data_IF_981485057624
#
_entry.id   IF_981485057624
#
_cell.length_a   1.000
_cell.length_b   1.000
_cell.length_c   1.000
_cell.angle_alpha   90.00
_cell.angle_beta   90.00
_cell.angle_gamma   90.00
#
_symmetry.space_group_name_H-M   'P 1'
#
loop_
_entity.id
_entity.type
_entity.pdbx_description
1 polymer ?
#
# COMPACT_ATOMS: atom_id res chain seq x y z
N UNK A 1 10.20 -32.36 -14.16
CA UNK A 1 10.34 -30.75 -14.64
C UNK A 1 9.49 -30.11 -13.55
N UNK A 2 9.94 -29.26 -12.84
CA UNK A 2 9.67 -28.95 -11.09
C UNK A 2 8.69 -28.30 -11.56
N UNK A 3 7.63 -28.57 -10.83
CA UNK A 3 6.17 -28.20 -10.11
C UNK A 3 6.66 -26.77 -9.69
N UNK A 4 6.49 -25.90 -10.68
CA UNK A 4 6.48 -23.73 -9.10
C UNK A 4 5.05 -24.12 -9.62
N UNK A 5 4.30 -24.51 -7.74
CA UNK A 5 3.54 -24.31 -7.41
C UNK A 5 2.88 -22.81 -7.24
N UNK A 6 4.16 -21.82 -6.94
CA UNK A 6 4.04 -20.38 -6.97
C UNK A 6 3.98 -19.07 -7.95
N UNK A 7 4.41 -20.05 -9.29
CA UNK A 7 4.13 -18.67 -10.51
C UNK A 7 5.40 -17.97 -10.59
N UNK A 8 6.22 -17.99 -9.69
CA UNK A 8 7.58 -17.05 -9.93
C UNK A 8 8.95 -18.46 -9.71
N UNK A 9 9.99 -18.15 -10.26
CA UNK A 9 11.03 -18.83 -9.77
C UNK A 9 11.42 -18.58 -8.11
N UNK A 10 11.99 -19.54 -7.50
CA UNK A 10 12.35 -19.54 -6.05
C UNK A 10 13.34 -18.78 -5.67
N UNK A 11 14.14 -18.52 -6.42
CA UNK A 11 15.18 -17.41 -6.16
C UNK A 11 14.49 -15.84 -6.08
N UNK A 12 13.41 -15.12 -6.81
CA UNK A 12 12.98 -14.28 -6.71
C UNK A 12 11.85 -14.38 -5.68
N UNK A 13 11.71 -15.05 -5.46
CA UNK A 13 10.56 -15.27 -4.14
C UNK A 13 11.64 -14.84 -3.11
N UNK A 14 12.98 -15.90 -3.14
CA UNK A 14 14.00 -15.60 -1.85
C UNK A 14 14.63 -14.35 -1.79
N UNK A 15 14.71 -13.83 -2.96
CA UNK A 15 15.43 -12.45 -2.90
C UNK A 15 14.32 -11.35 -2.38
N UNK A 16 13.06 -11.32 -3.03
CA UNK A 16 11.99 -10.54 -2.43
C UNK A 16 11.46 -10.15 -1.14
N UNK A 17 11.48 -12.26 -0.02
CA UNK A 17 11.20 -11.99 0.77
C UNK A 17 12.30 -11.76 1.76
N UNK A 18 13.98 -12.02 1.66
CA UNK A 18 14.93 -11.20 2.40
C UNK A 18 15.35 -9.82 2.19
N UNK A 19 14.91 -9.45 0.88
CA UNK A 19 14.68 -8.00 1.28
C UNK A 19 13.56 -7.27 1.87
N UNK A 20 12.34 -7.74 1.82
CA UNK A 20 11.50 -7.12 2.22
C UNK A 20 11.84 -7.36 4.33
N UNK A 21 12.07 -8.68 4.46
CA UNK A 21 12.47 -8.65 6.13
C UNK A 21 13.75 -7.74 6.28
N UNK A 22 14.75 -7.95 5.33
CA UNK A 22 15.92 -6.86 5.58
C UNK A 22 15.35 -5.61 6.00
N UNK A 23 14.27 -5.37 4.98
CA UNK A 23 13.76 -3.49 5.10
C UNK A 23 13.06 -3.46 6.37
N UNK A 24 12.02 -4.42 6.19
CA UNK A 24 11.35 -4.34 8.12
C UNK A 24 12.05 -4.26 9.53
N UNK A 25 13.61 -5.01 9.16
CA UNK A 25 14.24 -5.02 10.36
C UNK A 25 15.13 -3.46 10.71
N UNK A 26 15.67 -3.36 9.47
CA UNK A 26 16.29 -1.57 8.75
C UNK A 26 14.80 -0.83 9.79
N UNK A 27 13.90 -1.00 9.22
CA UNK A 27 13.05 0.09 10.10
C UNK A 27 12.75 0.35 11.33
N UNK A 28 12.13 -1.38 11.49
CA UNK A 28 12.25 -1.36 13.27
C UNK A 28 13.65 -0.95 14.19
N UNK A 29 14.54 -0.99 13.66
CA UNK A 29 15.69 -0.83 14.53
C UNK A 29 15.72 0.43 14.21
N UNK A 30 15.74 1.51 13.04
CA UNK A 30 15.62 2.94 13.30
C UNK A 30 15.00 3.54 13.82
N UNK A 31 13.48 3.52 14.02
CA UNK A 31 12.43 4.06 14.28
C UNK A 31 12.54 3.72 16.10
N UNK A 32 13.94 3.31 16.64
CA UNK A 32 13.40 2.75 18.35
C UNK A 32 14.05 4.24 18.82
N UNK A 33 14.03 5.35 18.51
CA UNK A 33 14.21 6.58 18.99
C UNK A 33 13.40 7.63 18.74
N UNK A 34 12.64 7.81 20.00
CA UNK A 34 11.63 8.80 20.49
C UNK A 34 12.01 10.78 19.96
N UNK A 35 12.55 10.41 18.88
CA UNK A 35 13.03 12.01 18.32
C UNK A 35 11.99 12.43 17.40
N UNK A 36 11.18 13.79 17.48
CA UNK A 36 10.20 13.85 17.15
C UNK A 36 11.09 14.34 15.49
N UNK A 37 10.08 13.96 14.34
CA UNK A 37 10.90 13.56 13.26
C UNK A 37 10.65 14.95 12.50
N UNK A 38 11.97 15.39 12.00
CA UNK A 38 11.55 16.83 10.92
C UNK A 38 10.88 16.65 9.96
N UNK A 39 10.63 17.55 9.23
CA UNK A 39 9.57 17.09 7.57
C UNK A 39 11.00 16.86 6.64
N UNK A 40 12.36 17.30 6.97
CA UNK A 40 13.57 17.36 5.94
C UNK A 40 13.86 16.01 6.24
N UNK A 41 13.49 15.37 7.85
CA UNK A 41 14.04 13.68 7.83
C UNK A 41 12.77 12.67 7.31
N UNK A 42 11.36 13.34 7.38
CA UNK A 42 10.41 12.28 6.88
C UNK A 42 10.56 12.36 5.39
N UNK A 43 10.94 13.30 4.94
CA UNK A 43 11.34 13.37 3.40
C UNK A 43 12.61 12.60 2.99
N UNK A 44 13.43 12.73 3.27
CA UNK A 44 14.93 11.63 3.20
C UNK A 44 14.55 10.27 3.43
N UNK A 45 13.61 9.96 4.24
CA UNK A 45 12.99 8.49 4.51
C UNK A 45 12.12 7.79 3.36
N UNK A 46 11.21 8.49 3.36
CA UNK A 46 10.63 8.66 1.92
C UNK A 46 11.22 8.30 0.29
N UNK A 47 12.29 9.27 -0.06
CA UNK A 47 13.00 8.95 -0.56
C UNK A 47 13.77 7.94 -0.53
N UNK A 48 14.68 7.43 0.47
CA UNK A 48 15.18 6.28 0.57
C UNK A 48 14.62 5.15 0.38
N UNK A 49 12.97 4.71 0.84
CA UNK A 49 12.62 3.70 0.41
C UNK A 49 12.24 3.54 -0.98
N UNK A 50 11.95 4.61 -1.68
CA UNK A 50 11.49 5.05 -3.07
C UNK A 50 12.42 4.34 -3.87
N UNK A 51 13.65 5.03 -3.65
CA UNK A 51 14.91 4.57 -3.81
C UNK A 51 15.04 2.64 -4.28
N UNK A 52 14.52 2.42 -2.71
CA UNK A 52 14.65 0.53 -2.53
C UNK A 52 14.14 -0.25 -3.37
N UNK A 53 12.89 0.42 -3.67
CA UNK A 53 11.71 -0.21 -4.87
C UNK A 53 12.42 0.37 -6.09
N UNK A 54 11.99 1.14 -6.33
CA UNK A 54 13.24 1.49 -7.96
C UNK A 54 14.33 0.64 -8.07
N UNK A 55 15.29 0.05 -7.13
CA UNK A 55 16.04 -0.73 -7.17
C UNK A 55 15.84 -1.83 -7.81
N UNK A 56 14.74 -2.90 -6.88
CA UNK A 56 14.16 -3.81 -7.00
C UNK A 56 13.28 -4.29 -8.17
N UNK A 57 12.72 -2.79 -8.74
CA UNK A 57 12.27 -2.86 -9.64
C UNK A 57 13.24 -3.01 -10.76
N UNK A 58 14.25 -2.54 -10.86
CA UNK A 58 15.76 -2.43 -11.35
C UNK A 58 15.70 -4.16 -11.71
N UNK A 59 16.12 -4.84 -10.59
CA UNK A 59 16.36 -6.06 -10.27
C UNK A 59 15.30 -7.37 -11.41
N UNK A 60 14.19 -7.02 -11.62
CA UNK A 60 12.87 -7.50 -11.93
C UNK A 60 13.31 -7.69 -13.45
N UNK A 61 13.55 -5.96 -13.85
CA UNK A 61 13.80 -5.75 -14.60
C UNK A 61 14.76 -6.61 -15.96
N UNK A 62 15.93 -6.70 -15.24
CA UNK A 62 17.26 -7.56 -15.68
C UNK A 62 16.94 -9.13 -15.34
N UNK A 63 16.16 -9.78 -14.40
CA UNK A 63 15.87 -10.87 -14.34
C UNK A 63 14.40 -11.29 -14.87
N UNK A 64 13.23 -11.05 -15.52
CA UNK A 64 12.07 -11.03 -15.66
C UNK A 64 11.70 -10.36 -16.94
N UNK A 65 12.33 -9.36 -17.53
CA UNK A 65 12.33 -8.55 -18.11
C UNK A 65 11.28 -7.45 -18.23
N UNK A 66 10.94 -6.64 -18.82
CA UNK A 66 10.16 -5.22 -19.07
C UNK A 66 9.02 -5.54 -18.30
N UNK A 67 8.39 -6.56 -18.76
CA UNK A 67 6.71 -6.63 -18.35
C UNK A 67 6.41 -6.53 -17.15
N UNK A 68 7.13 -7.80 -16.39
CA UNK A 68 7.16 -7.92 -14.72
C UNK A 68 7.72 -6.50 -14.05
N UNK A 69 8.59 -5.80 -14.63
CA UNK A 69 9.56 -4.26 -14.03
C UNK A 69 8.20 -3.92 -14.11
N UNK A 70 7.32 -3.68 -15.14
CA UNK A 70 6.54 -2.52 -15.21
C UNK A 70 5.10 -2.77 -14.86
N UNK A 71 4.92 -3.79 -14.67
CA UNK A 71 3.74 -4.33 -13.91
C UNK A 71 4.06 -3.96 -11.92
N UNK A 72 5.39 -4.20 -11.83
CA UNK A 72 5.68 -3.61 -10.46
C UNK A 72 5.64 -2.43 -10.29
N UNK A 73 6.26 -1.58 -11.24
CA UNK A 73 6.32 -0.36 -10.90
C UNK A 73 4.66 0.43 -10.79
N UNK A 74 4.12 0.51 -11.74
CA UNK A 74 2.70 0.38 -11.75
C UNK A 74 1.99 0.11 -10.69
N UNK A 75 2.14 -1.35 -9.89
CA UNK A 75 1.07 -1.29 -8.67
C UNK A 75 1.79 -0.60 -7.49
N UNK A 76 3.74 -0.70 -7.62
CA UNK A 76 3.91 0.42 -6.28
C UNK A 76 3.44 1.68 -6.57
N UNK A 77 3.40 2.18 -7.99
CA UNK A 77 3.12 3.39 -7.72
C UNK A 77 1.46 3.74 -7.69
N UNK A 78 0.63 2.92 -7.89
CA UNK A 78 -0.52 3.08 -7.33
C UNK A 78 -1.05 2.60 -6.13
N UNK A 79 -0.52 2.07 -5.66
CA UNK A 79 -0.20 2.04 -3.68
C UNK A 79 0.23 3.10 -3.16
N UNK A 80 1.72 3.65 -3.34
CA UNK A 80 1.76 4.62 -2.90
C UNK A 80 0.47 6.07 -3.27
N UNK A 81 -0.01 6.14 -4.46
CA UNK A 81 -0.74 7.45 -4.83
C UNK A 81 -2.28 7.00 -3.32
N UNK A 82 -2.57 5.32 -3.52
CA UNK A 82 -3.85 5.49 -2.23
C UNK A 82 -3.14 5.87 -1.29
N UNK A 83 -1.85 5.29 -0.75
CA UNK A 83 -1.48 5.89 1.01
C UNK A 83 -1.97 6.78 1.27
N UNK A 84 -1.57 8.18 -0.35
CA UNK A 84 -1.13 9.59 -0.15
C UNK A 84 -2.89 10.39 0.16
N UNK A 85 -3.76 9.55 -0.78
CA UNK A 85 -4.96 9.88 -0.44
C UNK A 85 -5.90 9.40 0.70
N UNK A 86 -5.17 8.55 1.39
CA UNK A 86 -5.75 8.18 2.98
C UNK A 86 -5.33 9.01 3.74
N UNK A 87 -4.05 10.04 3.61
CA UNK A 87 -3.69 10.66 4.22
C UNK A 87 -4.24 12.15 4.50
N UNK A 88 -4.96 12.58 3.30
CA UNK A 88 -5.87 13.51 3.36
C UNK A 88 -6.85 13.58 3.86
N UNK A 89 -7.64 12.65 3.29
CA UNK A 89 -8.84 12.57 4.16
C UNK A 89 -8.57 12.08 5.67
N UNK A 90 -7.69 11.60 6.59
CA UNK A 90 -7.51 11.74 7.87
C UNK A 90 -6.82 13.64 7.83
N UNK A 91 -6.68 13.90 7.52
CA UNK A 91 -6.28 15.30 7.80
C UNK A 91 -7.34 16.31 7.97
N UNK A 92 -8.63 16.21 6.52
CA UNK A 92 -9.80 16.46 6.44
C UNK A 92 -10.31 16.03 8.16
N UNK A 93 -10.68 15.04 8.32
CA UNK A 93 -11.07 14.46 9.68
C UNK A 93 -10.52 15.15 10.69
N UNK A 94 -9.05 15.31 11.08
CA UNK A 94 -9.08 15.83 11.88
C UNK A 94 -9.12 17.68 12.30
N UNK A 95 -9.10 18.04 11.04
CA UNK A 95 -9.70 19.26 11.04
C UNK A 95 -10.99 19.54 11.27
N UNK A 96 -11.94 18.98 10.65
CA UNK A 96 -13.53 18.99 11.31
C UNK A 96 -13.61 18.67 12.56
N UNK A 97 -12.97 17.63 13.12
CA UNK A 97 -13.45 17.54 14.57
C UNK A 97 -12.57 18.26 15.60
N UNK A 98 -11.15 19.28 14.74
CA UNK A 98 -10.92 19.99 16.31
C UNK A 98 -9.59 19.58 16.63
N UNK A 99 -9.23 18.05 16.58
CA UNK A 99 -8.28 17.34 17.60
C UNK A 99 -7.55 17.65 17.49
N UNK A 100 -7.03 18.09 19.02
CA UNK A 100 -5.83 18.16 19.48
C UNK A 100 -4.34 17.43 18.62
N UNK A 101 -3.44 18.41 18.54
CA UNK A 101 -2.31 17.45 17.89
C UNK A 101 -1.64 16.30 18.68
N UNK A 102 -1.59 16.34 20.34
CA UNK A 102 -1.33 15.16 21.02
C UNK A 102 -1.84 14.15 20.80
N UNK A 103 -3.07 14.58 20.67
CA UNK A 103 -4.18 12.93 20.12
C UNK A 103 -3.70 12.52 18.94
N UNK A 104 -3.81 12.99 17.97
CA UNK A 104 -3.27 12.90 16.52
C UNK A 104 -2.97 11.68 16.23
N UNK A 105 -1.94 11.17 16.36
CA UNK A 105 -1.28 10.25 16.65
C UNK A 105 -2.08 8.92 17.45
N UNK A 106 -2.85 8.78 18.01
CA UNK A 106 -3.33 7.54 18.87
C UNK A 106 -4.79 7.67 17.93
N UNK A 107 -5.50 8.88 17.60
CA UNK A 107 -6.36 8.64 16.50
C UNK A 107 -5.99 7.98 15.25
N UNK A 108 -5.62 8.74 14.52
CA UNK A 108 -5.01 8.09 13.45
C UNK A 108 -4.17 6.24 13.73
N UNK A 109 -3.90 5.87 14.59
CA UNK A 109 -3.41 4.80 14.32
C UNK A 109 -4.51 3.73 15.02
N UNK A 110 -6.02 3.86 16.01
CA UNK A 110 -6.69 3.15 15.49
C UNK A 110 -7.02 3.25 14.41
N UNK A 111 -8.01 4.67 13.66
CA UNK A 111 -7.70 4.61 12.40
C UNK A 111 -7.71 3.84 11.13
N UNK A 112 -6.43 3.68 11.33
CA UNK A 112 -5.58 2.80 10.26
C UNK A 112 -5.84 1.23 10.81
N UNK A 113 -5.45 0.89 12.21
CA UNK A 113 -6.04 -0.57 12.12
C UNK A 113 -7.46 -0.72 11.68
N UNK A 114 -8.64 0.06 12.15
CA UNK A 114 -9.74 -0.36 11.87
C UNK A 114 -10.03 -0.16 10.12
N UNK A 115 -9.73 0.92 9.66
CA UNK A 115 -9.57 0.63 7.71
C UNK A 115 -8.90 -0.59 7.53
N UNK A 116 -8.03 -0.81 7.96
CA UNK A 116 -7.00 -2.30 7.67
C UNK A 116 -7.87 -3.53 7.34
N UNK A 117 -8.70 -3.33 8.52
CA UNK A 117 -9.55 -4.30 9.34
C UNK A 117 -10.84 -4.57 8.02
N UNK A 118 -11.50 -3.35 7.65
CA UNK A 118 -12.54 -3.27 6.98
C UNK A 118 -12.23 -3.67 5.20
N UNK A 119 -10.72 -2.73 5.28
CA UNK A 119 -10.23 -3.34 3.76
C UNK A 119 -10.56 -4.58 3.81
N UNK A 120 -9.70 -6.02 4.36
CA UNK A 120 -9.62 -6.90 4.89
C UNK A 120 -10.74 -7.39 4.26
N UNK A 121 -12.12 -7.01 5.19
CA UNK A 121 -13.49 -7.67 4.75
C UNK A 121 -13.81 -7.45 3.46
N UNK A 122 -14.04 -6.14 3.25
CA UNK A 122 -14.33 -5.87 2.14
C UNK A 122 -13.17 -6.65 0.70
N UNK A 123 -12.30 -6.59 0.91
CA UNK A 123 -11.36 -7.54 -0.38
C UNK A 123 -11.96 -9.10 -0.05
N UNK A 124 -12.41 -9.97 1.04
CA UNK A 124 -12.65 -11.35 1.42
C UNK A 124 -14.09 -11.11 0.81
N UNK A 125 -14.99 -10.36 1.20
CA UNK A 125 -16.38 -10.32 0.38
C UNK A 125 -16.56 -10.11 -0.64
N UNK A 126 -15.77 -8.73 -1.66
CA UNK A 126 -15.77 -9.02 -3.07
C UNK A 126 -15.02 -9.88 -3.77
N UNK A 127 -13.98 -10.48 -3.55
CA UNK A 127 -13.60 -11.70 -4.03
C UNK A 127 -14.52 -12.57 -4.68
N UNK A 128 -15.09 -13.46 -3.09
CA UNK A 128 -16.32 -14.35 -3.23
C UNK A 128 -17.42 -13.73 -3.74
N UNK A 129 -17.74 -12.39 -3.78
CA UNK A 129 -18.83 -11.83 -4.96
C UNK A 129 -18.43 -11.94 -6.34
N UNK A 130 -17.36 -11.82 -6.44
CA UNK A 130 -16.77 -11.59 -8.01
C UNK A 130 -16.33 -13.22 -8.36
N UNK A 131 -16.45 -13.80 -7.78
CA UNK A 131 -16.89 -15.34 -8.04
C UNK A 131 -18.44 -15.93 -8.72
N UNK A 132 -19.23 -14.97 -8.24
CA UNK A 132 -20.58 -15.41 -8.40
C UNK A 132 -20.82 -15.04 -10.41
N UNK A 133 -20.17 -14.51 -10.77
CA UNK A 133 -20.04 -14.22 -12.19
C UNK A 133 -19.87 -12.94 -12.67
N UNK A 134 -19.35 -12.77 -13.67
CA UNK A 134 -19.29 -11.18 -14.50
C UNK A 134 -20.38 -10.10 -14.29
N UNK A 135 -21.57 -10.51 -14.44
CA UNK A 135 -22.81 -9.35 -14.44
C UNK A 135 -22.11 -8.98 -12.68
N UNK A 136 -21.20 -9.38 -11.95
CA UNK A 136 -21.23 -8.93 -10.45
C UNK A 136 -20.34 -7.48 -10.30
N UNK A 137 -19.43 -7.75 -11.45
CA UNK A 137 -18.33 -6.69 -11.76
C UNK A 137 -18.82 -5.64 -12.12
N UNK A 138 -19.64 -5.51 -13.06
CA UNK A 138 -20.90 -4.82 -13.91
C UNK A 138 -21.97 -3.61 -12.80
N UNK A 139 -22.00 -4.36 -11.87
CA UNK A 139 -22.79 -3.70 -11.28
C UNK A 139 -21.74 -3.55 -10.19
N UNK A 140 -20.77 -4.06 -9.84
CA UNK A 140 -19.90 -3.19 -8.56
C UNK A 140 -19.19 -2.25 -9.22
N UNK A 141 -19.08 -1.77 -10.55
CA UNK A 141 -18.14 -0.73 -11.27
C UNK A 141 -19.38 0.48 -11.54
N UNK A 142 -20.55 -0.09 -11.67
CA UNK A 142 -22.23 1.26 -11.76
C UNK A 142 -21.92 2.17 -10.11
N UNK A 143 -21.92 0.85 -9.31
CA UNK A 143 -22.08 1.63 -7.56
C UNK A 143 -20.76 2.31 -7.24
N UNK A 144 -19.55 1.86 -7.59
CA UNK A 144 -18.34 2.71 -7.45
C UNK A 144 -18.36 3.99 -8.42
N UNK A 145 -18.78 3.90 -9.68
CA UNK A 145 -19.17 4.93 -10.43
C UNK A 145 -20.19 5.93 -10.08
N UNK A 146 -21.45 5.86 -9.39
CA UNK A 146 -22.17 6.70 -9.25
C UNK A 146 -21.53 6.99 -7.18
N UNK A 147 -20.91 6.59 -6.87
CA UNK A 147 -20.55 6.66 -5.45
C UNK A 147 -19.26 7.99 -5.83
N UNK A 148 -18.39 7.67 -7.15
CA UNK A 148 -17.47 8.78 -7.30
C UNK A 148 -18.21 10.02 -8.35
N UNK A 149 -19.66 9.90 -8.69
CA UNK A 149 -19.78 10.97 -9.32
C UNK A 149 -20.69 12.32 -7.54
N UNK A 150 -21.23 11.49 -6.58
CA UNK A 150 -21.65 12.02 -5.46
C UNK A 150 -20.93 12.23 -4.75
N UNK A 151 -19.11 12.04 -4.40
CA UNK A 151 -18.22 12.86 -4.53
C UNK A 151 -17.80 14.28 -5.20
N UNK A 152 -18.10 13.56 -5.95
CA UNK A 152 -18.58 15.49 -7.08
C UNK A 152 -19.19 16.13 -6.93
N UNK A 153 -20.09 16.39 -6.12
CA UNK A 153 -21.21 17.24 -6.10
C UNK A 153 -21.18 17.39 -4.99
#
# INVERSE_FOLDING_TARGET
MESTSLGFPPLTMAVFVGLAVTAMAIDMFSHRGNKPITLAQASAWSVFWVAISLAFAGFLYVQHGSEVATLFVTGYALEKVLSVDNLFVFMALFSWFKIPDGLRHRVLYWGIIGAIVFRGIFVAIGTGLLALGPWVEVVFAVIVAWTAIMMLR
#
